data_IF_511572567645
#
_entry.id   IF_511572567645
#
_cell.length_a   1.000
_cell.length_b   1.000
_cell.length_c   1.000
_cell.angle_alpha   90.00
_cell.angle_beta   90.00
_cell.angle_gamma   90.00
#
_symmetry.space_group_name_H-M   'P 1'
#
loop_
_entity.id
_entity.type
_entity.pdbx_description
1 polymer ?
#
# COMPACT_ATOMS: atom_id res chain seq x y z
N UNK A 1 55.92 -28.40 -9.99
CA UNK A 1 55.17 -27.66 -9.97
C UNK A 1 54.45 -27.29 -9.16
N UNK A 2 54.43 -25.65 -8.05
CA UNK A 2 53.68 -25.20 -6.59
C UNK A 2 52.66 -25.28 -7.29
N UNK A 3 51.41 -25.70 -7.21
CA UNK A 3 50.12 -25.24 -7.83
C UNK A 3 49.43 -24.58 -6.46
N UNK A 4 49.22 -23.55 -6.43
CA UNK A 4 49.20 -22.41 -5.57
C UNK A 4 47.53 -22.73 -4.35
N UNK A 5 47.80 -23.42 -3.40
CA UNK A 5 46.62 -23.46 -2.40
C UNK A 5 45.56 -22.62 -2.28
N UNK A 6 45.78 -20.63 -2.77
CA UNK A 6 45.19 -19.37 -2.93
C UNK A 6 44.01 -19.93 -3.64
N UNK A 7 44.04 -20.36 -5.07
CA UNK A 7 42.95 -20.63 -5.87
C UNK A 7 41.46 -21.56 -5.59
N UNK A 8 41.92 -22.83 -4.71
CA UNK A 8 40.65 -23.30 -4.12
C UNK A 8 39.99 -22.72 -3.22
N UNK A 9 40.46 -21.93 -2.07
CA UNK A 9 39.49 -20.92 -1.13
C UNK A 9 38.99 -20.14 -1.39
N UNK A 10 38.92 -19.69 -3.10
CA UNK A 10 38.70 -18.69 -3.53
C UNK A 10 37.67 -18.85 -4.27
N UNK A 11 37.19 -20.25 -4.63
CA UNK A 11 36.29 -21.00 -5.62
C UNK A 11 35.33 -21.71 -4.43
N UNK A 12 35.42 -21.47 -3.26
CA UNK A 12 34.74 -22.25 -2.19
C UNK A 12 33.95 -21.52 -1.63
N UNK A 13 34.32 -20.16 -1.97
CA UNK A 13 33.27 -18.65 -1.60
C UNK A 13 32.38 -18.20 -2.69
N UNK A 14 32.10 -18.82 -3.54
CA UNK A 14 31.26 -18.09 -4.44
C UNK A 14 29.81 -18.77 -4.67
N UNK A 15 29.80 -20.08 -4.05
CA UNK A 15 28.24 -21.20 -3.91
C UNK A 15 27.65 -20.95 -3.11
N UNK A 16 27.80 -20.16 -1.92
CA UNK A 16 27.33 -19.52 -1.12
C UNK A 16 26.41 -18.23 -0.42
N UNK A 17 25.41 -18.26 -1.95
CA UNK A 17 24.39 -17.09 -1.98
C UNK A 17 23.83 -17.25 -3.09
N UNK A 18 23.18 -18.44 -3.50
CA UNK A 18 22.27 -18.05 -4.58
C UNK A 18 20.89 -19.36 -3.95
N UNK A 19 19.96 -19.16 -3.59
CA UNK A 19 18.57 -19.41 -3.21
C UNK A 19 18.19 -20.31 -1.93
N UNK A 20 17.78 -19.39 -0.97
CA UNK A 20 16.71 -19.62 -0.27
C UNK A 20 15.41 -20.09 -1.83
N UNK A 21 14.62 -21.08 -1.57
CA UNK A 21 13.68 -20.89 -1.97
C UNK A 21 12.38 -20.23 -0.57
N UNK A 22 11.52 -19.10 -0.85
CA UNK A 22 10.69 -18.34 0.02
C UNK A 22 9.43 -19.97 -0.03
N UNK A 23 9.26 -20.63 0.60
CA UNK A 23 7.94 -21.04 0.67
C UNK A 23 6.89 -20.70 1.03
N UNK A 24 6.47 -19.72 -0.14
CA UNK A 24 4.62 -19.23 -0.06
C UNK A 24 4.35 -20.50 -0.36
N UNK A 25 3.92 -21.24 0.64
CA UNK A 25 2.19 -21.90 1.16
C UNK A 25 1.26 -21.29 0.35
N UNK A 26 0.67 -21.90 -0.47
CA UNK A 26 0.11 -21.82 -1.47
C UNK A 26 -1.14 -22.37 -0.26
N UNK A 27 -2.06 -21.32 0.23
CA UNK A 27 -3.31 -21.95 1.09
C UNK A 27 -4.65 -21.96 0.40
N UNK A 28 -4.84 -23.51 -0.39
CA UNK A 28 -6.06 -23.15 -1.05
C UNK A 28 -7.30 -22.68 -0.02
N UNK A 29 -8.03 -21.64 -0.10
CA UNK A 29 -9.48 -21.37 1.07
C UNK A 29 -10.07 -22.63 0.10
N UNK A 30 -10.82 -23.78 0.81
CA UNK A 30 -11.76 -24.77 1.15
C UNK A 30 -13.14 -23.61 1.01
N UNK A 31 -13.93 -23.98 0.14
CA UNK A 31 -15.34 -23.52 0.09
C UNK A 31 -16.12 -23.32 1.36
N UNK A 32 -16.30 -22.45 1.93
CA UNK A 32 -17.36 -22.24 3.18
C UNK A 32 -18.69 -22.35 2.55
N UNK A 33 -19.25 -23.42 2.47
CA UNK A 33 -20.94 -23.58 2.90
C UNK A 33 -21.08 -23.77 4.14
N UNK A 34 -22.23 -22.94 4.39
CA UNK A 34 -22.67 -23.10 5.77
C UNK A 34 -24.37 -22.97 5.86
N UNK A 35 -24.77 -23.11 6.45
CA UNK A 35 -26.61 -24.12 6.05
C UNK A 35 -27.19 -22.80 6.87
N UNK A 36 -28.65 -22.57 6.77
CA UNK A 36 -29.49 -21.54 7.14
C UNK A 36 -30.35 -22.20 8.01
N UNK A 37 -29.69 -23.20 9.12
CA UNK A 37 -30.51 -23.64 9.94
C UNK A 37 -30.37 -23.45 11.04
N UNK A 38 -29.03 -22.23 11.85
CA UNK A 38 -29.21 -22.08 13.30
C UNK A 38 -29.40 -20.50 13.67
N UNK A 39 -30.20 -19.64 12.83
CA UNK A 39 -31.08 -18.77 13.04
C UNK A 39 -32.17 -18.70 14.10
N UNK A 40 -32.52 -19.12 15.19
CA UNK A 40 -33.12 -18.74 16.08
C UNK A 40 -32.94 -18.73 17.66
N UNK A 41 -31.97 -19.09 18.32
CA UNK A 41 -31.57 -19.17 19.70
C UNK A 41 -30.24 -18.44 19.99
N UNK A 42 -30.61 -17.31 19.99
CA UNK A 42 -29.55 -15.88 20.84
C UNK A 42 -29.74 -14.48 20.76
N UNK A 43 -31.06 -14.09 20.97
CA UNK A 43 -31.34 -12.71 21.47
C UNK A 43 -30.34 -12.59 22.71
N UNK A 44 -29.22 -12.62 22.60
CA UNK A 44 -28.51 -11.58 23.27
C UNK A 44 -27.10 -11.63 23.47
N UNK A 45 -26.78 -10.51 22.82
CA UNK A 45 -24.84 -10.40 23.20
C UNK A 45 -24.11 -10.73 22.16
N UNK A 46 -24.12 -10.57 20.81
CA UNK A 46 -22.66 -10.37 19.42
C UNK A 46 -22.99 -9.38 19.18
N UNK A 47 -21.74 -8.81 19.58
CA UNK A 47 -21.77 -7.69 19.19
C UNK A 47 -21.09 -7.88 17.41
N UNK A 48 -21.68 -6.93 16.89
CA UNK A 48 -21.19 -6.85 15.41
C UNK A 48 -19.71 -6.75 15.40
N UNK A 49 -18.88 -7.26 14.29
CA UNK A 49 -17.77 -6.69 13.90
C UNK A 49 -18.16 -5.81 13.73
N UNK A 50 -17.63 -4.31 14.33
CA UNK A 50 -17.23 -2.88 14.19
C UNK A 50 -15.78 -3.02 13.58
N UNK A 51 -15.19 -2.98 12.10
CA UNK A 51 -13.87 -3.01 12.32
C UNK A 51 -13.49 -2.12 12.43
N UNK A 52 -12.30 -2.07 13.19
CA UNK A 52 -11.13 -1.15 14.03
C UNK A 52 -11.14 -0.27 13.36
N UNK A 53 -11.64 0.50 12.27
CA UNK A 53 -10.61 1.77 11.36
C UNK A 53 -11.55 2.98 12.02
N UNK A 54 -11.72 2.76 13.03
CA UNK A 54 -12.09 4.65 13.45
C UNK A 54 -11.37 4.86 14.72
N UNK A 55 -10.90 4.82 15.24
CA UNK A 55 -10.39 5.31 16.74
C UNK A 55 -8.99 6.32 16.42
N UNK A 56 -7.83 5.21 15.54
CA UNK A 56 -6.39 5.99 15.85
C UNK A 56 -6.08 6.49 14.45
N UNK A 57 -7.03 7.49 13.80
CA UNK A 57 -6.46 8.07 12.83
C UNK A 57 -5.25 9.38 13.00
N UNK A 58 -4.08 9.31 12.60
CA UNK A 58 -2.97 9.72 12.96
C UNK A 58 -2.98 11.18 11.68
N UNK A 59 -2.97 12.66 11.82
CA UNK A 59 -2.38 13.27 11.02
C UNK A 59 -1.24 13.85 11.12
N UNK A 60 -0.62 13.74 9.73
CA UNK A 60 0.87 13.68 9.96
C UNK A 60 1.36 14.53 8.58
N UNK A 61 2.81 14.97 8.80
CA UNK A 61 3.07 15.71 7.23
C UNK A 61 3.32 14.76 6.32
N UNK A 62 3.05 14.80 5.37
CA UNK A 62 3.78 13.80 4.04
C UNK A 62 5.39 13.40 4.16
N UNK A 63 6.09 14.26 4.26
CA UNK A 63 7.12 14.27 4.18
C UNK A 63 7.48 12.81 5.33
N UNK A 64 7.13 12.85 5.90
CA UNK A 64 7.61 11.59 7.44
C UNK A 64 6.33 10.54 7.53
N UNK A 65 5.99 10.31 6.13
CA UNK A 65 5.22 9.21 5.82
C UNK A 65 5.99 7.19 5.83
N UNK A 66 6.94 7.65 5.86
CA UNK A 66 8.27 6.66 5.87
C UNK A 66 7.76 6.16 7.13
N UNK A 67 8.02 6.78 8.17
CA UNK A 67 8.03 6.52 9.86
C UNK A 67 6.80 5.97 10.43
N UNK A 68 5.68 5.93 9.51
CA UNK A 68 4.18 5.54 9.19
C UNK A 68 3.84 4.27 8.84
N UNK A 69 5.11 3.47 8.06
CA UNK A 69 4.73 2.54 7.66
C UNK A 69 3.50 1.27 8.67
N UNK A 70 2.29 1.28 7.76
CA UNK A 70 1.52 0.58 8.49
C UNK A 70 0.31 1.03 9.42
N UNK A 71 0.13 2.38 9.30
CA UNK A 71 -0.54 2.91 10.24
C UNK A 71 -1.67 3.55 8.92
N UNK A 72 -2.92 3.69 9.65
CA UNK A 72 -3.92 4.89 8.85
C UNK A 72 -3.67 5.84 9.17
N UNK A 73 -3.04 6.84 8.50
CA UNK A 73 -2.79 8.49 8.14
C UNK A 73 -3.84 9.48 7.59
N UNK A 74 -3.62 10.14 8.50
CA UNK A 74 -4.22 11.77 7.43
C UNK A 74 -3.27 12.63 7.30
N UNK A 75 -2.99 13.37 5.46
CA UNK A 75 -1.72 13.76 4.91
C UNK A 75 -2.60 15.04 4.41
N UNK A 76 -1.71 15.85 4.66
CA UNK A 76 -1.94 17.26 3.61
C UNK A 76 -1.22 18.07 2.54
N UNK A 77 -1.37 18.47 1.69
CA UNK A 77 0.06 18.58 0.82
C UNK A 77 -0.56 18.80 -0.93
N UNK A 78 0.36 19.56 -1.93
CA UNK A 78 0.25 19.69 -2.75
C UNK A 78 0.67 18.42 -3.97
N UNK A 79 -0.01 17.99 -4.36
CA UNK A 79 0.43 17.40 -6.09
C UNK A 79 1.27 17.89 -6.48
N UNK A 80 2.16 17.84 -6.81
CA UNK A 80 3.33 18.56 -8.00
C UNK A 80 3.30 17.89 -8.99
N UNK A 81 2.95 16.17 -8.96
CA UNK A 81 3.07 15.75 -10.15
C UNK A 81 1.79 15.06 -10.68
N UNK A 82 1.51 14.39 -11.40
CA UNK A 82 0.79 13.11 -11.29
C UNK A 82 1.36 12.03 -12.98
N UNK A 83 1.36 10.86 -13.19
CA UNK A 83 1.38 10.30 -14.24
C UNK A 83 0.41 8.92 -14.21
N UNK A 84 -0.57 8.73 -14.94
CA UNK A 84 -1.27 8.22 -15.33
C UNK A 84 -0.74 7.08 -16.16
N UNK A 85 -0.25 5.66 -16.23
CA UNK A 85 -0.22 4.24 -17.19
C UNK A 85 -1.63 3.84 -17.75
N UNK A 86 -2.70 4.64 -17.54
CA UNK A 86 -3.95 3.81 -17.84
C UNK A 86 -4.19 2.80 -17.09
N UNK A 87 -3.28 2.55 -15.75
CA UNK A 87 -3.82 1.13 -15.33
C UNK A 87 -3.57 2.10 -13.84
N UNK A 88 -3.01 2.68 -13.53
CA UNK A 88 -2.25 3.36 -12.56
C UNK A 88 -1.85 4.60 -12.93
N UNK A 89 -2.75 5.31 -12.02
CA UNK A 89 -2.41 6.83 -11.59
C UNK A 89 -1.61 6.66 -10.14
N UNK A 90 -0.39 7.83 -10.18
CA UNK A 90 0.42 8.41 -9.12
C UNK A 90 0.04 9.47 -9.21
N UNK A 91 -0.11 10.00 -7.87
CA UNK A 91 -0.11 11.57 -7.65
C UNK A 91 1.07 11.89 -6.93
N UNK A 92 1.75 12.70 -6.95
CA UNK A 92 3.23 12.46 -6.40
C UNK A 92 2.97 14.24 -5.53
N UNK A 93 3.32 14.19 -3.85
CA UNK A 93 3.45 15.76 -3.39
C UNK A 93 5.31 15.65 -3.36
N UNK A 94 5.82 15.10 -4.17
CA UNK A 94 7.20 15.54 -4.60
C UNK A 94 8.08 14.91 -5.84
N UNK A 95 8.51 16.09 -6.97
CA UNK A 95 9.24 15.32 -7.86
C UNK A 95 9.99 14.17 -7.63
N UNK A 96 11.24 14.23 -6.40
CA UNK A 96 11.24 12.98 -6.40
C UNK A 96 10.64 12.08 -5.93
N UNK A 97 9.47 11.23 -6.19
CA UNK A 97 9.14 10.30 -5.94
C UNK A 97 9.16 9.36 -5.58
N UNK A 98 10.18 9.06 -5.34
CA UNK A 98 11.26 7.49 -5.43
C UNK A 98 11.59 8.10 -3.66
N UNK A 99 11.74 8.76 -3.13
CA UNK A 99 12.05 9.05 -2.09
C UNK A 99 10.68 9.66 -0.86
N UNK A 100 9.67 9.85 -1.13
CA UNK A 100 8.83 10.65 -1.44
C UNK A 100 7.16 9.95 -1.12
N UNK A 101 6.36 10.65 0.13
CA UNK A 101 5.26 9.88 -0.04
C UNK A 101 4.25 10.24 -1.73
N UNK A 102 3.79 9.05 -2.38
CA UNK A 102 2.96 8.74 -3.14
C UNK A 102 1.47 8.20 -3.18
N UNK A 103 0.68 9.23 -3.92
CA UNK A 103 -0.90 8.64 -3.61
C UNK A 103 -0.98 7.61 -4.38
N UNK A 104 -1.63 6.26 -4.92
CA UNK A 104 -1.98 5.37 -5.60
C UNK A 104 -3.05 4.99 -6.32
N UNK A 105 -4.22 5.27 -7.49
CA UNK A 105 -5.30 5.21 -7.35
C UNK A 105 -5.07 3.96 -8.47
N UNK A 106 -5.60 2.80 -8.77
CA UNK A 106 -5.75 1.92 -9.34
C UNK A 106 -7.15 2.02 -10.48
N UNK A 107 -6.79 1.60 -11.90
CA UNK A 107 -8.31 1.82 -12.71
C UNK A 107 -9.44 1.22 -12.51
N UNK A 108 -9.50 0.02 -11.29
CA UNK A 108 -10.01 -0.48 -11.18
C UNK A 108 -11.97 0.56 -10.44
N UNK A 109 -10.83 1.37 -9.50
CA UNK A 109 -11.57 2.66 -9.06
C UNK A 109 -11.59 3.78 -9.43
N UNK A 110 -11.68 3.95 -10.89
CA UNK A 110 -11.30 5.82 -11.63
C UNK A 110 -13.25 5.65 -11.49
N UNK A 111 -13.66 5.15 -12.07
CA UNK A 111 -15.44 4.85 -12.16
C UNK A 111 -15.91 5.54 -10.47
N UNK A 112 -15.03 5.62 -9.84
CA UNK A 112 -15.65 6.07 -8.12
C UNK A 112 -15.40 7.60 -8.53
N UNK A 113 -14.58 8.08 -9.09
CA UNK A 113 -14.03 9.30 -9.13
C UNK A 113 -14.88 9.99 -10.48
N UNK A 114 -15.28 11.64 -10.64
CA UNK A 114 -15.73 12.32 -11.14
C UNK A 114 -14.78 12.57 -12.53
N UNK A 115 -14.18 11.87 -12.51
CA UNK A 115 -13.09 11.97 -13.38
C UNK A 115 -11.56 11.26 -13.49
N UNK A 116 -10.63 11.12 -14.13
CA UNK A 116 -9.64 10.77 -13.86
C UNK A 116 -8.79 11.33 -12.64
N UNK A 117 -8.02 10.73 -12.03
CA UNK A 117 -7.39 11.40 -11.05
C UNK A 117 -6.66 12.37 -10.95
N UNK A 118 -5.64 12.16 -11.95
CA UNK A 118 -4.44 12.83 -12.60
C UNK A 118 -5.14 14.49 -12.98
N UNK A 119 -6.06 14.45 -13.81
CA UNK A 119 -6.88 15.17 -13.86
C UNK A 119 -7.51 16.27 -13.21
N UNK A 120 -8.02 15.70 -12.14
CA UNK A 120 -8.55 16.24 -11.27
C UNK A 120 -7.07 17.01 -9.86
N UNK A 121 -6.67 16.18 -9.56
CA UNK A 121 -5.65 16.39 -8.67
C UNK A 121 -4.37 17.04 -8.55
N UNK A 122 -4.22 16.89 -10.13
CA UNK A 122 -2.65 17.28 -10.37
C UNK A 122 -2.91 19.26 -9.96
N UNK A 123 -1.68 19.83 -9.85
CA UNK A 123 -1.40 20.88 -9.00
C UNK A 123 -2.36 21.96 -7.79
N UNK A 124 -3.44 20.21 -7.40
CA UNK A 124 -4.79 21.15 -5.93
C UNK A 124 -3.64 20.63 -5.00
N UNK A 125 -3.88 21.46 -3.80
CA UNK A 125 -3.77 20.99 -2.82
C UNK A 125 -4.81 20.03 -1.89
N UNK A 126 -4.42 18.79 -1.34
CA UNK A 126 -5.26 17.86 -1.06
C UNK A 126 -4.88 17.57 0.31
N UNK A 127 -6.21 17.32 0.80
CA UNK A 127 -6.07 16.46 2.32
C UNK A 127 -6.39 14.90 1.66
N UNK A 128 -5.33 13.67 2.06
CA UNK A 128 -5.90 12.73 1.89
C UNK A 128 -5.89 11.95 2.92
N UNK A 129 -6.42 10.23 3.26
CA UNK A 129 -5.90 9.24 4.36
C UNK A 129 -5.96 8.34 3.88
N UNK A 130 -5.41 7.54 4.46
CA UNK A 130 -5.06 5.48 3.93
C UNK A 130 -4.41 5.57 5.14
N UNK A 131 -4.09 4.06 4.72
CA UNK A 131 -2.75 3.15 5.54
C UNK A 131 -1.26 3.23 4.86
N UNK A 132 -0.48 3.29 5.33
CA UNK A 132 0.96 4.00 4.62
C UNK A 132 1.60 2.62 4.68
N UNK A 133 2.20 2.30 3.22
CA UNK A 133 2.58 1.06 2.61
C UNK A 133 4.07 1.51 1.77
N UNK A 134 4.56 0.11 2.22
CA UNK A 134 5.93 -0.04 1.39
C UNK A 134 6.27 -0.92 0.51
N UNK A 135 5.92 -0.15 -0.71
CA UNK A 135 5.93 -0.89 -2.02
C UNK A 135 7.05 -0.67 -2.69
N UNK A 136 7.99 -2.04 -3.34
CA UNK A 136 9.20 -2.04 -4.28
C UNK A 136 9.64 -0.38 -3.43
N UNK A 137 10.54 -0.60 -2.28
CA UNK A 137 10.78 0.27 -1.78
C UNK A 137 10.35 2.21 -1.93
N UNK A 138 8.84 2.40 -2.22
CA UNK A 138 8.46 3.29 -2.01
C UNK A 138 6.92 3.86 -1.07
N UNK A 139 6.94 4.66 -0.49
CA UNK A 139 6.18 5.07 0.58
C UNK A 139 4.86 5.32 -0.13
N UNK A 140 3.73 4.36 -0.35
CA UNK A 140 2.64 5.02 -0.85
C UNK A 140 1.09 4.62 0.07
N UNK A 141 0.28 5.25 0.17
CA UNK A 141 -0.76 5.82 0.36
C UNK A 141 -1.98 4.98 -1.39
N UNK A 142 -2.71 4.15 -0.91
CA UNK A 142 -3.75 3.41 -2.10
C UNK A 142 -5.13 4.33 -1.44
N UNK A 143 -5.11 5.01 -2.30
CA UNK A 143 -6.75 6.09 -2.45
C UNK A 143 -7.75 5.19 -3.60
N UNK A 144 -8.73 5.01 -3.00
CA UNK A 144 -9.81 4.05 -3.20
C UNK A 144 -11.05 4.62 -3.89
N UNK A 145 -11.27 5.52 -3.21
CA UNK A 145 -12.40 6.46 -2.90
C UNK A 145 -12.11 7.96 -3.02
N UNK A 146 -12.88 8.90 -3.60
CA UNK A 146 -13.44 10.35 -3.51
C UNK A 146 -13.42 11.04 -1.76
N UNK A 147 -13.78 10.34 -1.23
CA UNK A 147 -14.32 10.08 0.08
C UNK A 147 -12.68 10.18 0.89
N UNK A 148 -11.37 9.75 0.10
CA UNK A 148 -10.33 9.44 1.08
C UNK A 148 -9.26 10.95 0.37
N UNK A 149 -9.64 11.09 -0.64
CA UNK A 149 -8.80 12.59 -0.55
C UNK A 149 -9.78 13.35 -1.01
N UNK A 150 -9.79 14.84 -0.92
CA UNK A 150 -10.16 16.04 -0.75
C UNK A 150 -9.34 17.42 -1.35
N UNK A 151 -9.88 17.90 -2.16
CA UNK A 151 -9.29 19.29 -2.77
C UNK A 151 -9.84 20.33 -1.54
N UNK A 152 -8.51 21.06 -0.89
CA UNK A 152 -8.65 21.85 0.62
C UNK A 152 -8.36 23.38 -0.16
N UNK A 153 -8.05 23.59 -1.27
CA UNK A 153 -7.77 24.92 -1.38
C UNK A 153 -8.50 25.61 -2.92
#
# INVERSE_FOLDING_TARGET
AVITVSAVIVILCINIWIIKPLQSGGEKAKPYNFSSEHLESSKAVVSHPKTDFTKDKKTIDWKNAAKYIGDYVEVEGKIVSSYNTGKVCFLNFHKDYMNHLTLVVFAGDYKRFPAEPDRIYTGKTVKAEGRVKLYKGRVEIIVKSPEQIKIIN
#
